data_IF_047921629160
#
_entry.id   IF_047921629160
#
_cell.length_a   1.000
_cell.length_b   1.000
_cell.length_c   1.000
_cell.angle_alpha   90.00
_cell.angle_beta   90.00
_cell.angle_gamma   90.00
#
_symmetry.space_group_name_H-M   'P 1'
#
loop_
_entity.id
_entity.type
_entity.pdbx_description
1 polymer ?
#
# COMPACT_ATOMS: atom_id res chain seq x y z
N UNK A 1 1.37 8.13 24.45
CA UNK A 1 2.03 7.30 24.74
C UNK A 1 2.82 7.46 23.23
N UNK A 2 2.19 7.79 22.18
CA UNK A 2 3.76 7.91 21.10
C UNK A 2 4.44 9.00 21.42
N UNK A 3 4.42 10.51 21.83
CA UNK A 3 5.40 11.07 22.16
C UNK A 3 6.08 10.97 23.54
N UNK A 4 5.32 9.84 24.58
CA UNK A 4 6.57 9.47 25.43
C UNK A 4 7.01 7.69 25.42
N UNK A 5 6.82 7.60 23.96
CA UNK A 5 7.55 5.98 24.08
C UNK A 5 6.71 5.55 24.69
N UNK A 6 5.92 5.62 25.24
CA UNK A 6 4.82 4.99 25.89
C UNK A 6 4.60 3.43 26.65
N UNK A 7 4.99 2.66 25.09
CA UNK A 7 5.12 0.96 24.45
C UNK A 7 6.42 0.28 24.85
N UNK A 8 7.22 1.09 25.11
CA UNK A 8 8.94 1.13 24.79
C UNK A 8 9.47 -0.42 25.68
N UNK A 9 8.69 -0.51 26.42
CA UNK A 9 9.07 -1.80 27.60
C UNK A 9 7.61 -1.94 27.93
N UNK A 10 7.61 -3.78 28.41
CA UNK A 10 6.81 -4.34 28.99
C UNK A 10 5.89 -3.66 30.14
N UNK A 11 7.14 -3.06 31.06
CA UNK A 11 6.45 -2.32 31.92
C UNK A 11 5.89 -1.33 31.73
N UNK A 12 6.03 -0.46 31.06
CA UNK A 12 5.50 0.57 30.42
C UNK A 12 3.93 0.60 29.33
N UNK A 13 3.90 -0.32 28.68
CA UNK A 13 2.84 -1.06 28.20
C UNK A 13 1.56 -0.89 29.54
N UNK A 14 1.79 -1.80 30.11
CA UNK A 14 1.17 -2.32 31.21
C UNK A 14 0.85 -0.96 32.05
N UNK A 15 1.79 0.04 32.62
CA UNK A 15 1.17 1.37 33.40
C UNK A 15 0.79 2.18 32.53
N UNK A 16 0.68 2.06 31.09
CA UNK A 16 0.04 3.07 29.84
C UNK A 16 -1.35 2.03 29.94
N UNK A 17 -1.77 1.37 30.33
CA UNK A 17 -2.87 0.14 29.69
C UNK A 17 -2.93 -0.03 28.88
N UNK A 18 -1.82 -0.35 27.55
CA UNK A 18 -1.92 -0.81 26.47
C UNK A 18 -2.33 -2.12 26.58
N UNK A 19 -1.83 -3.13 27.90
CA UNK A 19 -1.99 -4.37 28.10
C UNK A 19 -2.27 -4.74 29.60
N UNK A 20 -2.78 -6.19 29.24
CA UNK A 20 -3.65 -6.06 30.79
C UNK A 20 -2.83 -6.75 32.19
N UNK A 21 -1.47 -7.41 31.19
CA UNK A 21 -0.79 -8.02 32.20
C UNK A 21 0.71 -8.23 31.26
N UNK A 22 1.93 -8.90 31.57
CA UNK A 22 3.17 -8.62 30.96
C UNK A 22 3.20 -10.37 32.14
N UNK A 23 3.52 -11.49 31.02
CA UNK A 23 3.47 -12.67 31.25
C UNK A 23 4.15 -13.72 30.47
N UNK A 24 4.92 -14.57 30.58
CA UNK A 24 5.36 -15.28 29.51
C UNK A 24 3.74 -16.58 29.06
N UNK A 25 4.49 -17.44 28.18
CA UNK A 25 3.71 -17.71 27.48
C UNK A 25 2.91 -19.09 28.11
N UNK A 26 3.50 -19.86 28.77
CA UNK A 26 3.18 -20.78 29.78
C UNK A 26 2.24 -19.97 30.89
N UNK A 27 2.45 -18.98 31.88
CA UNK A 27 1.62 -18.05 32.43
C UNK A 27 0.07 -18.07 32.02
N UNK A 28 0.20 -17.33 30.34
CA UNK A 28 -0.67 -16.90 29.91
C UNK A 28 -1.72 -18.33 29.52
N UNK A 29 -0.94 -19.22 28.81
CA UNK A 29 -1.74 -20.16 29.04
C UNK A 29 -2.62 -21.27 30.24
N UNK A 30 -1.63 -21.15 31.35
CA UNK A 30 -2.29 -21.02 32.27
C UNK A 30 -3.51 -20.38 32.81
N UNK A 31 -3.75 -18.98 33.13
CA UNK A 31 -4.71 -18.30 33.01
C UNK A 31 -5.80 -18.44 31.71
N UNK A 32 -5.43 -18.55 30.75
CA UNK A 32 -6.98 -19.13 29.63
C UNK A 32 -7.28 -20.40 30.47
N UNK A 33 -6.33 -21.64 30.77
CA UNK A 33 -6.78 -22.56 31.39
C UNK A 33 -7.66 -22.48 32.72
N UNK A 34 -7.32 -21.48 33.60
CA UNK A 34 -8.17 -21.08 34.68
C UNK A 34 -9.23 -20.48 34.25
N UNK A 35 -9.62 -19.54 33.04
CA UNK A 35 -10.83 -19.16 32.75
C UNK A 35 -11.59 -19.95 32.77
N UNK A 36 -11.32 -21.28 31.88
CA UNK A 36 -11.81 -21.94 30.83
C UNK A 36 -12.18 -23.01 31.76
N UNK A 37 -12.03 -23.25 32.92
CA UNK A 37 -11.81 -24.61 33.71
C UNK A 37 -11.53 -25.62 33.40
N UNK A 38 -10.37 -26.07 32.90
CA UNK A 38 -9.66 -26.87 32.13
C UNK A 38 -8.56 -27.06 33.13
N UNK A 39 -8.37 -28.06 32.92
CA UNK A 39 -7.23 -29.03 34.02
C UNK A 39 -5.63 -28.32 33.63
N UNK A 40 -4.78 -28.19 33.77
CA UNK A 40 -3.52 -27.66 33.56
C UNK A 40 -2.62 -28.65 32.44
N UNK A 41 -3.17 -29.94 32.07
CA UNK A 41 -2.32 -30.68 31.21
C UNK A 41 -3.47 -30.79 30.46
N UNK A 42 -4.82 -30.48 30.32
CA UNK A 42 -5.54 -30.65 29.65
C UNK A 42 -5.32 -29.97 27.79
N UNK A 43 -5.44 -29.96 26.64
CA UNK A 43 -5.24 -28.94 26.01
C UNK A 43 -6.67 -28.26 25.75
N UNK A 44 -7.25 -27.12 24.86
CA UNK A 44 -8.04 -26.37 24.73
C UNK A 44 -7.75 -25.89 23.49
N UNK A 45 -9.19 -25.69 22.83
CA UNK A 45 -9.44 -25.94 21.33
C UNK A 45 -8.77 -24.03 21.41
N UNK A 46 -8.61 -23.33 20.71
CA UNK A 46 -7.69 -22.39 19.86
C UNK A 46 -8.37 -21.87 18.64
N UNK A 47 -9.42 -20.79 18.21
CA UNK A 47 -9.72 -20.53 16.91
C UNK A 47 -8.53 -18.94 17.05
N UNK A 48 -7.74 -19.14 15.42
CA UNK A 48 -7.08 -17.97 14.86
C UNK A 48 -7.67 -16.51 14.86
N UNK A 49 -7.66 -15.66 15.40
CA UNK A 49 -8.58 -14.28 15.17
C UNK A 49 -8.86 -14.43 13.10
N UNK A 50 -8.44 -15.13 11.96
CA UNK A 50 -8.41 -15.06 10.64
C UNK A 50 -9.52 -15.90 10.49
N UNK A 51 -9.38 -17.23 10.83
CA UNK A 51 -10.51 -18.08 11.21
C UNK A 51 -11.96 -17.99 11.85
N UNK A 52 -12.02 -17.12 13.22
CA UNK A 52 -12.71 -16.54 13.70
C UNK A 52 -14.06 -15.30 12.80
N UNK A 53 -12.99 -14.51 12.00
CA UNK A 53 -13.55 -13.57 11.74
C UNK A 53 -14.31 -14.52 10.55
N UNK A 54 -13.13 -15.27 9.84
CA UNK A 54 -14.31 -16.02 8.56
C UNK A 54 -15.64 -16.91 8.91
N UNK A 55 -15.72 -16.85 9.88
CA UNK A 55 -16.71 -18.01 10.31
C UNK A 55 -17.95 -17.00 10.77
N UNK A 56 -17.40 -15.70 11.27
CA UNK A 56 -18.53 -14.52 11.55
C UNK A 56 -18.72 -13.65 10.83
N UNK A 57 -18.30 -13.51 9.26
CA UNK A 57 -18.48 -13.07 8.61
C UNK A 57 -19.32 -13.41 7.83
N UNK A 58 -19.73 -15.15 8.05
CA UNK A 58 -20.45 -15.86 6.86
C UNK A 58 -21.95 -15.33 7.22
N UNK A 59 -22.26 -14.15 7.17
CA UNK A 59 -23.80 -13.81 7.41
C UNK A 59 -24.52 -14.54 6.17
N UNK A 60 -25.23 -15.29 6.33
CA UNK A 60 -26.16 -15.63 4.96
C UNK A 60 -26.00 -14.89 3.79
N UNK A 61 -25.48 -14.75 2.95
CA UNK A 61 -25.25 -13.93 1.79
C UNK A 61 -26.85 -14.42 0.98
N UNK A 62 -27.47 -13.15 0.62
CA UNK A 62 -28.78 -13.52 0.64
C UNK A 62 -28.50 -13.02 -1.22
N UNK A 63 -28.34 -14.55 -1.81
CA UNK A 63 -28.06 -14.50 -3.47
C UNK A 63 -29.01 -13.84 -3.67
N UNK A 64 -30.37 -13.48 -3.23
CA UNK A 64 -31.70 -12.88 -3.89
C UNK A 64 -31.88 -12.05 -4.21
N UNK A 65 -30.72 -10.89 -4.17
CA UNK A 65 -30.38 -10.03 -4.79
C UNK A 65 -28.95 -9.57 -5.63
N UNK A 66 -29.33 -9.33 -6.81
CA UNK A 66 -28.25 -9.32 -8.25
C UNK A 66 -27.67 -8.21 -7.90
N UNK A 67 -28.10 -7.01 -7.14
CA UNK A 67 -27.21 -6.20 -6.78
C UNK A 67 -25.90 -6.38 -5.63
N UNK A 68 -24.66 -6.20 -6.66
CA UNK A 68 -23.01 -6.30 -6.02
C UNK A 68 -22.46 -4.92 -5.83
N UNK A 69 -21.78 -4.98 -4.67
CA UNK A 69 -21.05 -4.28 -4.81
C UNK A 69 -19.64 -4.63 -5.06
N UNK A 70 -18.53 -4.35 -6.23
CA UNK A 70 -16.81 -5.02 -6.13
C UNK A 70 -15.88 -4.43 -5.38
N UNK A 71 -15.53 -5.30 -4.98
CA UNK A 71 -13.94 -4.38 -3.94
C UNK A 71 -12.80 -4.90 -4.58
N UNK A 72 -12.38 -3.99 -5.00
CA UNK A 72 -10.72 -4.29 -5.68
C UNK A 72 -10.06 -3.91 -4.86
N UNK A 73 -8.62 -4.80 -4.32
CA UNK A 73 -7.57 -4.51 -3.82
C UNK A 73 -6.37 -3.59 -4.70
N UNK A 74 -5.79 -2.55 -4.24
CA UNK A 74 -4.60 -2.27 -4.82
C UNK A 74 -3.70 -2.47 -3.33
N UNK A 75 -2.89 -2.99 -3.06
CA UNK A 75 -1.93 -3.33 -1.77
C UNK A 75 -0.62 -3.91 -2.48
N UNK A 76 0.34 -2.84 -1.57
CA UNK A 76 1.84 -2.63 -2.06
C UNK A 76 2.38 -1.62 -3.03
N UNK A 77 3.51 -1.71 -3.07
CA UNK A 77 3.94 -0.60 -4.35
C UNK A 77 3.65 -0.86 -5.51
N UNK A 78 3.56 0.44 -5.97
CA UNK A 78 3.04 0.71 -7.89
C UNK A 78 4.53 0.81 -8.70
N UNK A 79 4.23 -0.81 -9.60
CA UNK A 79 5.03 -0.66 -10.26
C UNK A 79 4.04 -0.96 -11.69
N UNK A 80 5.34 -1.01 -13.09
CA UNK A 80 4.88 -1.36 -14.41
C UNK A 80 4.40 -2.79 -14.62
N UNK A 81 3.48 -2.76 -15.47
CA UNK A 81 2.72 -3.96 -15.82
C UNK A 81 1.99 -4.89 -15.37
N UNK A 82 1.62 -5.87 -15.25
CA UNK A 82 0.74 -7.03 -14.36
C UNK A 82 0.19 -6.80 -12.59
N UNK A 83 1.61 -6.63 -12.43
CA UNK A 83 1.29 -6.56 -10.84
C UNK A 83 0.69 -8.07 -10.13
N UNK A 84 0.88 -8.15 -9.24
CA UNK A 84 1.00 -9.28 -8.14
C UNK A 84 -0.01 -8.92 -7.03
N UNK A 85 -0.08 -9.76 -5.74
CA UNK A 85 -1.06 -9.46 -4.32
C UNK A 85 -0.17 -8.80 -3.19
N UNK A 86 1.07 -8.24 -3.77
CA UNK A 86 1.65 -7.32 -2.90
C UNK A 86 2.50 -6.35 -4.10
N UNK A 87 2.06 -6.33 -5.20
CA UNK A 87 3.06 -5.22 -6.18
C UNK A 87 1.49 -4.70 -7.25
N UNK A 88 1.05 -3.35 -6.68
CA UNK A 88 0.18 -2.91 -7.73
C UNK A 88 0.16 -2.41 -9.48
N UNK A 89 -0.19 -3.25 -10.01
CA UNK A 89 0.69 -3.16 -11.89
C UNK A 89 -0.68 -2.53 -12.02
N UNK A 90 -0.43 -1.72 -13.78
CA UNK A 90 -1.92 -1.03 -14.37
C UNK A 90 -2.63 -2.60 -14.57
N UNK A 91 -2.34 -3.33 -15.14
CA UNK A 91 -2.58 -4.71 -15.94
C UNK A 91 -3.77 -5.37 -15.33
N UNK A 92 -3.41 -5.57 -13.78
CA UNK A 92 -4.39 -6.28 -12.82
C UNK A 92 -5.41 -5.03 -12.65
N UNK A 93 -4.97 -3.96 -12.38
CA UNK A 93 -6.13 -3.34 -12.06
C UNK A 93 -6.88 -2.61 -13.05
N UNK A 94 -6.73 -2.73 -13.59
CA UNK A 94 -6.97 -2.18 -15.41
C UNK A 94 -8.12 -3.35 -15.96
N UNK A 95 -7.78 -4.46 -15.83
CA UNK A 95 -8.70 -5.42 -15.68
C UNK A 95 -10.12 -5.67 -14.91
N UNK A 96 -9.54 -5.31 -13.78
CA UNK A 96 -10.12 -5.14 -12.47
C UNK A 96 -11.61 -4.42 -12.76
N UNK A 97 -10.93 -3.06 -12.92
CA UNK A 97 -12.25 -1.70 -13.10
C UNK A 97 -12.59 -2.32 -14.71
N UNK A 98 -12.40 -2.84 -15.63
CA UNK A 98 -13.02 -2.74 -17.20
C UNK A 98 -14.06 -3.92 -16.73
N UNK A 99 -13.73 -5.02 -15.88
CA UNK A 99 -14.79 -6.50 -15.74
C UNK A 99 -15.79 -5.95 -14.57
N UNK A 100 -15.64 -4.82 -13.47
CA UNK A 100 -16.78 -4.48 -13.00
C UNK A 100 -17.81 -3.47 -13.76
N UNK A 101 -16.75 -2.47 -14.20
CA UNK A 101 -17.71 -1.57 -15.28
C UNK A 101 -18.34 -2.28 -15.98
N UNK A 102 -18.51 -3.10 -16.41
CA UNK A 102 -18.89 -3.86 -17.72
C UNK A 102 -20.34 -4.95 -17.25
N UNK A 103 -19.87 -5.52 -15.93
CA UNK A 103 -21.05 -6.06 -15.32
C UNK A 103 -21.73 -5.47 -14.68
N UNK A 104 -23.38 -6.08 -15.41
CA UNK A 104 -24.25 -5.78 -15.08
C UNK A 104 -24.96 -5.95 -13.63
N UNK A 105 -24.76 -6.19 -12.59
CA UNK A 105 -25.13 -6.56 -11.49
C UNK A 105 -23.77 -5.73 -10.79
N UNK A 106 -22.64 -5.70 -10.70
CA UNK A 106 -22.40 -4.47 -10.19
C UNK A 106 -22.30 -3.35 -10.27
N UNK A 107 -23.37 -2.43 -8.76
CA UNK A 107 -23.65 -1.43 -8.89
C UNK A 107 -22.63 -0.02 -8.22
N UNK A 108 -21.46 -0.49 -7.73
CA UNK A 108 -20.59 0.62 -7.14
C UNK A 108 -19.43 -0.12 -6.51
N UNK A 109 -18.43 0.64 -7.32
CA UNK A 109 -16.84 -0.41 -6.95
C UNK A 109 -16.33 0.64 -5.54
N UNK A 110 -15.86 -0.18 -4.64
CA UNK A 110 -14.50 0.12 -3.91
C UNK A 110 -13.34 -0.46 -3.73
N UNK A 111 -12.67 0.62 -4.21
CA UNK A 111 -11.44 0.61 -5.01
C UNK A 111 -10.39 0.64 -2.93
N UNK A 112 -9.85 -0.24 -2.33
CA UNK A 112 -9.34 -0.62 -1.10
C UNK A 112 -7.71 -0.24 -1.10
N UNK A 113 -7.17 1.03 -1.10
CA UNK A 113 -6.10 1.36 -1.16
C UNK A 113 -5.26 0.84 -0.02
N UNK A 114 -3.67 -0.03 -0.32
CA UNK A 114 -3.05 -0.06 1.05
C UNK A 114 -1.36 0.22 0.26
N UNK A 115 -1.03 1.22 0.23
CA UNK A 115 -0.18 1.48 -1.06
C UNK A 115 1.03 2.87 -0.32
N UNK A 116 2.30 2.47 -0.59
CA UNK A 116 3.19 3.65 -0.06
C UNK A 116 3.13 4.59 -1.43
N UNK A 117 2.94 4.58 -2.45
CA UNK A 117 3.23 5.11 -3.87
C UNK A 117 3.76 3.93 -4.82
N UNK A 118 4.71 4.30 -5.57
CA UNK A 118 5.67 3.87 -6.56
C UNK A 118 5.98 5.08 -7.77
N UNK A 119 5.54 3.90 -9.30
CA UNK A 119 5.90 4.69 -10.63
C UNK A 119 4.75 5.54 -11.12
N UNK A 120 5.13 6.88 -11.06
CA UNK A 120 3.93 7.72 -11.10
C UNK A 120 3.12 7.34 -12.88
N UNK A 121 3.72 7.25 -13.55
CA UNK A 121 3.18 6.78 -15.04
C UNK A 121 2.36 5.56 -14.53
N UNK A 122 2.54 4.23 -13.95
CA UNK A 122 1.42 3.74 -13.59
C UNK A 122 0.39 4.10 -13.13
N UNK A 123 0.79 4.92 -12.08
CA UNK A 123 -0.50 5.67 -11.62
C UNK A 123 -1.41 6.26 -12.09
N UNK A 124 -0.56 7.04 -13.10
CA UNK A 124 -1.36 8.14 -13.78
C UNK A 124 -2.23 6.86 -15.15
N UNK A 125 -1.54 6.10 -15.21
CA UNK A 125 -2.35 4.97 -16.13
C UNK A 125 -3.51 4.24 -15.10
N UNK A 126 -3.66 4.00 -13.53
CA UNK A 126 -4.59 3.75 -13.54
C UNK A 126 -5.21 4.76 -12.69
N UNK A 127 -5.45 5.87 -12.16
CA UNK A 127 -5.89 7.22 -12.58
C UNK A 127 -7.12 7.50 -13.52
N UNK A 128 -6.52 7.12 -14.86
CA UNK A 128 -7.17 7.78 -16.02
C UNK A 128 -8.50 6.03 -15.91
N UNK A 129 -8.04 4.99 -16.08
CA UNK A 129 -8.70 3.71 -15.98
C UNK A 129 -10.17 3.87 -14.70
N UNK A 130 -9.87 4.92 -13.58
CA UNK A 130 -10.92 5.03 -12.82
C UNK A 130 -11.76 6.62 -13.12
N UNK A 131 -11.30 7.19 -13.94
CA UNK A 131 -12.01 8.44 -14.49
C UNK A 131 -12.74 7.37 -15.57
N UNK A 132 -12.96 6.73 -16.02
CA UNK A 132 -13.40 6.18 -17.33
C UNK A 132 -14.60 5.83 -16.72
N UNK A 133 -14.18 4.49 -15.57
CA UNK A 133 -15.06 4.11 -14.61
C UNK A 133 -15.93 4.63 -13.87
N UNK A 134 -15.82 6.13 -13.53
CA UNK A 134 -16.33 6.46 -12.68
C UNK A 134 -18.12 7.42 -13.38
N UNK A 135 -17.61 7.26 -14.77
CA UNK A 135 -18.55 7.73 -15.78
C UNK A 135 -19.27 6.86 -15.70
N UNK A 136 -19.43 5.67 -15.95
CA UNK A 136 -20.91 4.93 -15.77
C UNK A 136 -20.71 4.22 -14.54
N UNK A 137 -20.60 4.03 -13.03
CA UNK A 137 -20.42 3.29 -11.70
C UNK A 137 -19.56 4.20 -11.01
N UNK A 138 -20.44 4.50 -9.54
CA UNK A 138 -19.51 5.09 -8.55
C UNK A 138 -18.40 4.48 -7.97
N UNK A 139 -16.89 5.03 -7.77
CA UNK A 139 -15.92 4.29 -7.74
C UNK A 139 -15.83 4.97 -6.09
N UNK A 140 -15.58 4.75 -5.17
CA UNK A 140 -15.38 5.30 -3.41
C UNK A 140 -13.73 4.19 -2.87
N UNK A 141 -13.37 5.29 -2.54
CA UNK A 141 -11.86 4.91 -2.26
C UNK A 141 -11.51 4.87 -0.48
N UNK A 142 -11.38 3.62 -0.12
CA UNK A 142 -11.11 2.85 1.09
C UNK A 142 -9.75 2.94 1.12
N UNK A 143 -9.02 3.91 2.13
CA UNK A 143 -7.79 4.14 2.37
C UNK A 143 -7.35 2.89 3.67
N UNK A 144 -6.36 2.13 3.36
CA UNK A 144 -5.54 1.12 4.39
C UNK A 144 -4.71 2.39 5.18
N UNK A 145 -3.52 1.28 6.02
CA UNK A 145 -3.02 1.99 6.31
C UNK A 145 -1.80 3.30 5.88
N UNK A 146 -1.49 2.99 4.43
CA UNK A 146 -0.54 3.71 4.02
C UNK A 146 -1.40 3.82 2.56
N UNK A 147 -1.81 5.38 2.27
CA UNK A 147 -2.61 5.43 0.65
C UNK A 147 -1.18 6.95 0.19
N UNK A 148 0.09 7.27 0.24
CA UNK A 148 0.68 7.90 -0.11
C UNK A 148 1.01 7.79 -1.28
N UNK A 149 1.77 9.33 -2.08
CA UNK A 149 2.05 9.21 -3.38
C UNK A 149 1.61 8.99 -4.38
N UNK A 150 2.09 8.16 -4.86
CA UNK A 150 1.22 7.13 -6.24
C UNK A 150 -0.40 6.51 -5.32
N UNK A 151 -0.12 5.88 -4.63
CA UNK A 151 -1.29 5.58 -3.82
C UNK A 151 -2.69 6.27 -3.34
N UNK A 152 -2.17 7.80 -2.83
CA UNK A 152 -2.66 8.90 -2.80
C UNK A 152 -3.18 9.64 -4.39
N UNK A 153 -2.35 9.43 -5.45
CA UNK A 153 -2.59 9.72 -6.30
C UNK A 153 -3.54 8.70 -7.24
N UNK A 154 -3.68 7.62 -7.12
CA UNK A 154 -4.84 6.97 -7.42
C UNK A 154 -6.00 6.99 -6.95
N UNK A 155 -5.83 7.34 -5.47
CA UNK A 155 -7.26 7.70 -4.89
C UNK A 155 -8.08 9.02 -5.08
N UNK A 156 -7.30 9.89 -4.98
CA UNK A 156 -7.71 11.46 -5.37
C UNK A 156 -9.13 11.83 -6.11
N UNK A 157 -8.92 10.78 -7.38
CA UNK A 157 -10.06 11.30 -7.96
C UNK A 157 -11.69 10.36 -7.45
N UNK A 158 -11.32 9.49 -6.67
CA UNK A 158 -12.66 9.10 -5.95
C UNK A 158 -13.81 9.68 -5.78
N UNK A 159 -15.13 9.39 -6.05
CA UNK A 159 -16.58 10.03 -5.95
C UNK A 159 -16.40 10.25 -4.03
N UNK A 160 -15.78 9.30 -3.09
CA UNK A 160 -15.50 9.70 -1.99
C UNK A 160 -14.42 8.66 -1.56
N UNK A 161 -13.83 9.45 -0.63
CA UNK A 161 -12.32 8.85 0.04
C UNK A 161 -12.71 8.60 1.54
N UNK A 162 -12.67 6.97 1.92
CA UNK A 162 -12.31 7.19 3.41
C UNK A 162 -10.65 6.38 4.63
N UNK A 163 -10.48 7.08 5.18
CA UNK A 163 -9.17 7.38 5.89
C UNK A 163 -9.73 7.05 7.15
N UNK A 164 -8.81 6.10 7.66
CA UNK A 164 -8.81 5.93 9.03
C UNK A 164 -7.58 7.10 9.89
N UNK A 165 -7.98 7.80 11.25
CA UNK A 165 -7.45 8.67 11.75
C UNK A 165 -5.42 8.56 11.92
N UNK A 166 -5.51 7.41 12.00
CA UNK A 166 -3.90 6.62 11.61
C UNK A 166 -3.42 6.21 10.31
N UNK A 167 -4.30 6.49 8.85
CA UNK A 167 -3.83 6.39 7.60
C UNK A 167 -2.50 7.70 7.30
N UNK A 168 -1.65 6.76 6.67
CA UNK A 168 -0.75 7.83 6.09
C UNK A 168 -1.19 8.06 4.59
N UNK A 169 -0.97 9.62 4.60
CA UNK A 169 -1.63 9.81 2.99
C UNK A 169 -0.79 10.96 3.00
N UNK A 170 -1.54 11.41 1.73
CA UNK A 170 -0.57 12.72 1.30
C UNK A 170 0.44 12.27 0.19
N UNK A 171 1.96 12.90 0.38
CA UNK A 171 3.06 12.85 -0.04
C UNK A 171 2.99 13.50 -1.34
N UNK A 172 2.61 14.46 -1.75
CA UNK A 172 1.84 14.70 -3.15
C UNK A 172 2.89 15.21 -3.99
N UNK A 173 3.63 14.12 -4.86
CA UNK A 173 5.17 15.09 -5.20
C UNK A 173 5.74 13.65 -5.76
N UNK A 174 6.73 13.91 -6.40
CA UNK A 174 8.05 13.19 -7.27
C UNK A 174 9.22 13.47 -6.75
N UNK A 175 10.07 12.45 -6.32
CA UNK A 175 11.88 12.53 -5.98
C UNK A 175 12.24 11.80 -6.65
N UNK A 176 13.37 11.89 -7.36
CA UNK A 176 14.41 11.20 -7.51
C UNK A 176 15.62 11.40 -7.15
N UNK A 177 16.64 9.89 -7.17
CA UNK A 177 18.26 10.65 -6.92
C UNK A 177 18.93 10.46 -8.22
N UNK A 178 19.80 11.38 -8.10
CA UNK A 178 20.79 11.20 -9.55
C UNK A 178 22.27 11.05 -8.62
N UNK A 179 23.10 9.77 -8.41
CA UNK A 179 23.90 9.81 -7.72
C UNK A 179 25.18 9.98 -8.99
N UNK A 180 25.79 11.06 -8.30
CA UNK A 180 27.36 11.33 -9.33
C UNK A 180 28.47 10.64 -8.34
N UNK A 181 29.28 9.99 -9.30
CA UNK A 181 30.47 8.90 -9.00
C UNK A 181 31.76 9.95 -9.85
N UNK A 182 31.24 11.37 -10.59
CA UNK A 182 32.64 11.60 -11.32
C UNK A 182 33.68 11.86 -10.74
N UNK A 183 33.67 12.54 -9.35
CA UNK A 183 34.86 12.83 -8.67
C UNK A 183 35.50 11.76 -8.14
N UNK A 184 34.81 10.69 -7.79
CA UNK A 184 35.70 9.39 -7.15
C UNK A 184 36.20 8.59 -8.40
N UNK A 185 35.58 8.42 -9.91
CA UNK A 185 36.02 8.14 -10.62
C UNK A 185 37.64 8.80 -11.06
N UNK A 186 37.31 9.87 -10.72
CA UNK A 186 38.73 10.59 -11.14
C UNK A 186 39.87 10.47 -9.97
N UNK A 187 39.20 10.54 -8.82
CA UNK A 187 40.39 9.72 -7.70
C UNK A 187 40.90 8.50 -8.04
N UNK A 188 40.35 7.80 -8.63
CA UNK A 188 40.96 6.17 -8.86
C UNK A 188 41.27 5.88 -9.94
N UNK A 189 41.25 6.76 -11.09
CA UNK A 189 41.74 6.43 -12.53
C UNK A 189 40.89 6.34 -13.55
N UNK A 190 39.47 6.73 -12.95
CA UNK A 190 38.24 6.41 -14.10
C UNK A 190 38.19 7.88 -14.72
N UNK A 191 38.47 7.61 -16.05
CA UNK A 191 37.81 7.92 -17.13
C UNK A 191 36.83 8.01 -17.88
N UNK A 192 35.49 8.71 -17.75
CA UNK A 192 34.48 8.60 -18.90
C UNK A 192 34.53 9.62 -19.78
N UNK A 193 34.14 9.02 -21.16
CA UNK A 193 34.02 10.04 -22.38
C UNK A 193 32.52 9.18 -22.79
N UNK A 194 32.25 10.23 -22.80
CA UNK A 194 30.58 9.99 -24.46
C UNK A 194 30.74 10.27 -25.37
N UNK A 195 30.70 9.59 -26.48
CA UNK A 195 30.49 9.61 -28.17
C UNK A 195 28.91 9.89 -28.11
N UNK A 196 28.34 11.06 -28.33
CA UNK A 196 27.00 11.33 -29.11
C UNK A 196 26.78 11.61 -30.19
N UNK A 197 25.98 11.54 -30.86
CA UNK A 197 25.55 11.77 -32.09
C UNK A 197 24.86 13.51 -32.41
N UNK A 198 23.80 13.79 -31.25
CA UNK A 198 23.51 15.08 -30.68
C UNK A 198 23.98 15.48 -29.74
N UNK A 199 23.82 17.01 -29.34
CA UNK A 199 23.71 17.60 -27.93
C UNK A 199 23.28 16.70 -26.84
N UNK A 200 21.80 16.98 -27.06
CA UNK A 200 21.02 15.97 -25.87
C UNK A 200 21.06 14.57 -26.18
N UNK A 201 21.71 13.77 -26.65
CA UNK A 201 21.56 12.17 -27.09
C UNK A 201 22.06 11.41 -26.11
N UNK A 202 22.84 11.85 -25.08
CA UNK A 202 23.11 11.33 -24.16
C UNK A 202 22.12 11.47 -22.86
N UNK A 203 21.67 10.86 -21.98
CA UNK A 203 20.72 11.63 -21.49
C UNK A 203 21.98 11.71 -19.82
N UNK A 204 21.30 11.45 -18.70
CA UNK A 204 22.11 11.36 -17.39
C UNK A 204 23.19 10.38 -17.05
N UNK A 205 24.57 10.68 -17.09
CA UNK A 205 25.59 9.75 -16.41
C UNK A 205 26.38 9.96 -15.05
N UNK A 206 26.28 8.92 -14.29
CA UNK A 206 26.67 8.44 -12.98
C UNK A 206 28.43 9.00 -13.09
N UNK A 207 28.85 9.26 -14.28
CA UNK A 207 30.79 9.10 -14.16
C UNK A 207 30.77 10.91 -14.68
N UNK A 208 29.29 11.07 -15.33
CA UNK A 208 30.22 12.91 -15.85
C UNK A 208 29.46 13.46 -15.27
N UNK A 209 29.56 15.19 -15.04
CA UNK A 209 29.53 15.90 -14.39
C UNK A 209 27.65 15.97 -14.84
N UNK A 210 26.73 16.78 -13.93
CA UNK A 210 25.37 16.42 -14.06
C UNK A 210 25.44 18.03 -15.49
N UNK A 211 24.50 17.70 -16.59
CA UNK A 211 24.81 19.20 -17.51
C UNK A 211 23.99 20.07 -17.03
N UNK A 212 23.61 21.19 -17.07
CA UNK A 212 22.78 22.44 -16.27
C UNK A 212 21.83 22.42 -17.36
N UNK A 213 21.88 22.18 -18.54
CA UNK A 213 20.58 21.83 -19.84
C UNK A 213 19.62 20.66 -18.98
N UNK A 214 20.40 19.33 -18.95
CA UNK A 214 19.94 18.13 -18.12
C UNK A 214 19.04 18.71 -16.55
N UNK A 215 19.79 19.45 -15.94
CA UNK A 215 19.14 20.15 -14.96
C UNK A 215 18.28 20.90 -15.01
N UNK A 216 17.81 21.23 -15.87
CA UNK A 216 16.76 22.39 -16.38
C UNK A 216 15.68 21.81 -16.54
N UNK A 217 15.67 20.23 -17.34
CA UNK A 217 14.94 19.35 -17.71
C UNK A 217 13.92 18.68 -16.25
N UNK A 218 14.43 18.39 -15.65
CA UNK A 218 14.50 17.58 -14.27
C UNK A 218 13.97 18.65 -12.83
N UNK A 219 14.31 19.46 -12.97
CA UNK A 219 13.87 20.24 -11.83
C UNK A 219 13.06 21.76 -12.02
#
# INVERSE_FOLDING_TARGET
IANTLGARTPELALANKLVDKVAYEDEYHDMIRAKLKVDKKEKYDIVSITDYAKKASSTVEDYSKNDIIAVIYAQGEIAGGEGDVNVIGEGSIKRSLQETRDDKDVKAIVLRVNSPGGSALTSELIWREIEITKKVKPVVVSMGNYAASGGYYIAANADRIFAEPNTITGSIGVFGMLPNMNQLGKNIGINAEQVKTHENASGYSVFEPIDENFKGFVL
#
